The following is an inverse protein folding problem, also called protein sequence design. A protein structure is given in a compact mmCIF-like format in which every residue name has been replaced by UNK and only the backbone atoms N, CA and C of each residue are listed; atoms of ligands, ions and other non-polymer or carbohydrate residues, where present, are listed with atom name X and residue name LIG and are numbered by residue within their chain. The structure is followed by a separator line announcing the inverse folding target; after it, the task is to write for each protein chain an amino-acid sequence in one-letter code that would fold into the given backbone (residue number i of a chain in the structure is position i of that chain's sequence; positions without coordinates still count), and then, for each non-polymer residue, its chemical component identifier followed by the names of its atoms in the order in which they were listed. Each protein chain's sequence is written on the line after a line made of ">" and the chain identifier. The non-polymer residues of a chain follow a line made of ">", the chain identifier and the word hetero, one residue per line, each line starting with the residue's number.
data_IF_193976231196
#
_entry.id   IF_193976231196
#
_cell.length_a   1.000
_cell.length_b   1.000
_cell.length_c   1.000
_cell.angle_alpha   90.00
_cell.angle_beta   90.00
_cell.angle_gamma   90.00
#
_symmetry.space_group_name_H-M   'P 1'
#
loop_
_entity.id
_entity.type
_entity.pdbx_description
1 polymer ?
#
# COMPACT_ATOMS: atom_id res chain seq x y z
N UNK A 1 56.26 -53.76 3.44
CA UNK A 1 55.77 -52.33 2.36
C UNK A 1 55.57 -51.52 2.11
N UNK A 2 56.18 -50.55 2.89
CA UNK A 2 57.15 -49.79 1.90
C UNK A 2 56.03 -49.14 1.05
N UNK A 3 55.43 -47.96 1.31
CA UNK A 3 55.43 -46.49 0.47
C UNK A 3 54.96 -46.59 -0.77
N UNK A 4 53.59 -45.58 -0.55
CA UNK A 4 52.94 -45.12 -1.50
C UNK A 4 52.32 -43.99 -1.16
N UNK A 5 53.21 -42.97 -0.60
CA UNK A 5 53.13 -41.28 -0.12
C UNK A 5 52.96 -40.49 -1.70
N UNK A 6 51.62 -40.27 -1.80
CA UNK A 6 51.48 -39.08 -2.90
C UNK A 6 50.18 -38.19 -2.30
N UNK A 7 50.45 -37.32 -1.52
CA UNK A 7 50.96 -35.64 -2.14
C UNK A 7 49.29 -35.04 -2.12
N UNK A 8 49.10 -34.49 -1.35
CA UNK A 8 48.80 -33.10 -1.08
C UNK A 8 48.32 -32.25 -2.37
N UNK A 9 47.15 -31.84 -2.67
CA UNK A 9 47.19 -30.23 -3.23
C UNK A 9 45.95 -30.21 -2.80
N UNK A 10 45.38 -29.49 -1.62
CA UNK A 10 45.24 -27.83 -1.28
C UNK A 10 44.03 -27.06 -2.36
N UNK A 11 43.57 -26.67 -1.26
CA UNK A 11 42.60 -25.62 -1.47
C UNK A 11 41.01 -25.40 -2.51
N UNK A 12 40.05 -25.14 -1.88
CA UNK A 12 39.42 -23.80 -2.28
C UNK A 12 37.61 -23.99 -1.47
N UNK A 13 37.98 -23.41 -0.19
CA UNK A 13 37.13 -21.63 -0.62
C UNK A 13 35.89 -21.83 -0.05
N UNK A 14 35.24 -21.89 0.93
CA UNK A 14 33.81 -21.02 1.15
C UNK A 14 32.97 -20.54 0.65
N UNK A 15 32.38 -21.86 0.24
CA UNK A 15 30.50 -21.36 -0.37
C UNK A 15 29.79 -20.93 1.15
N UNK A 16 30.01 -19.83 1.68
CA UNK A 16 29.03 -19.52 2.69
C UNK A 16 28.19 -18.50 1.71
N UNK A 17 27.09 -19.22 1.35
CA UNK A 17 26.23 -18.98 0.85
C UNK A 17 25.27 -18.06 2.35
N UNK A 18 25.28 -16.61 1.85
CA UNK A 18 24.59 -15.24 2.21
C UNK A 18 23.17 -15.69 1.98
N UNK A 19 22.47 -16.28 2.87
CA UNK A 19 20.83 -15.87 3.11
C UNK A 19 20.77 -14.62 3.42
N UNK A 20 20.25 -13.95 2.12
CA UNK A 20 19.91 -12.33 1.96
C UNK A 20 18.99 -12.72 2.76
N UNK A 21 18.72 -12.21 3.95
CA UNK A 21 17.21 -11.78 4.81
C UNK A 21 16.92 -10.03 3.77
N UNK A 22 15.64 -10.38 3.06
CA UNK A 22 14.79 -9.96 1.85
C UNK A 22 14.21 -9.11 3.52
N UNK A 23 14.87 -7.61 4.08
CA UNK A 23 14.24 -6.98 4.59
C UNK A 23 13.37 -6.33 3.88
N UNK A 24 12.04 -7.34 3.59
CA UNK A 24 10.89 -5.77 3.70
C UNK A 24 10.78 -5.33 3.80
N UNK A 25 10.73 -3.88 3.53
CA UNK A 25 10.70 -2.67 4.06
C UNK A 25 9.28 -2.44 3.78
N UNK A 26 8.63 -2.98 5.07
CA UNK A 26 7.04 -2.24 5.53
C UNK A 26 7.29 -1.33 5.20
N UNK A 27 7.01 -0.42 4.25
CA UNK A 27 6.81 1.12 3.93
C UNK A 27 5.66 1.70 4.95
N UNK A 28 6.59 1.69 6.30
CA UNK A 28 5.82 2.89 6.85
C UNK A 28 5.51 4.08 5.85
N UNK A 29 4.46 4.06 5.30
CA UNK A 29 3.44 5.57 4.76
C UNK A 29 3.16 5.97 6.34
N UNK A 30 3.75 6.52 6.67
CA UNK A 30 3.28 7.44 7.48
C UNK A 30 1.96 8.30 7.05
N UNK A 31 1.13 7.35 7.45
CA UNK A 31 -0.51 7.56 6.69
C UNK A 31 -0.97 9.52 7.14
N UNK A 32 -0.17 10.52 5.95
CA UNK A 32 -0.35 11.74 6.47
C UNK A 32 -2.16 12.11 6.62
N UNK A 33 -3.23 11.74 7.15
CA UNK A 33 -4.07 12.64 7.53
C UNK A 33 -4.94 13.08 5.88
N UNK A 34 -5.75 11.89 5.04
CA UNK A 34 -6.37 12.23 3.96
C UNK A 34 -6.70 13.82 3.75
N UNK A 35 -6.35 14.83 3.01
CA UNK A 35 -6.84 15.47 2.93
C UNK A 35 -8.09 16.14 1.89
N UNK A 36 -8.63 16.99 1.97
CA UNK A 36 -10.21 17.26 1.16
C UNK A 36 -10.12 16.69 -0.40
N UNK A 37 -9.03 16.90 -0.85
CA UNK A 37 -8.92 16.93 -2.51
C UNK A 37 -8.40 15.03 -2.53
N UNK A 38 -7.63 14.15 -1.78
CA UNK A 38 -7.45 12.76 -1.62
C UNK A 38 -8.72 12.36 -1.23
N UNK A 39 -10.05 12.83 -0.67
CA UNK A 39 -11.34 12.08 -0.24
C UNK A 39 -11.94 12.23 -1.27
N UNK A 40 -11.91 13.27 -2.44
CA UNK A 40 -12.21 13.36 -3.84
C UNK A 40 -12.37 12.58 -4.92
N UNK A 41 -10.81 11.92 -4.82
CA UNK A 41 -10.31 11.35 -5.93
C UNK A 41 -10.61 9.49 -5.60
N UNK A 42 -10.69 9.67 -4.09
CA UNK A 42 -10.84 8.18 -3.35
C UNK A 42 -12.39 8.17 -3.97
N UNK A 43 -13.05 9.05 -3.62
CA UNK A 43 -14.90 8.56 -3.99
C UNK A 43 -15.14 8.46 -4.96
N UNK A 44 -14.06 9.17 -6.67
CA UNK A 44 -14.35 8.97 -7.60
C UNK A 44 -13.88 7.90 -8.38
N UNK A 45 -12.88 7.00 -7.12
CA UNK A 45 -12.25 5.76 -8.11
C UNK A 45 -13.33 4.72 -7.05
N UNK A 46 -14.25 4.99 -6.33
CA UNK A 46 -15.62 4.16 -6.39
C UNK A 46 -16.06 4.26 -6.94
N UNK A 47 -16.83 5.67 -6.79
CA UNK A 47 -17.99 6.04 -7.68
C UNK A 47 -18.04 7.16 -8.67
N UNK A 48 -18.43 6.59 -9.97
CA UNK A 48 -17.90 7.31 -11.38
C UNK A 48 -19.22 8.17 -11.23
N UNK A 49 -18.74 9.78 -11.18
CA UNK A 49 -19.43 11.34 -11.58
C UNK A 49 -19.38 12.73 -11.21
N UNK A 50 -19.92 13.33 -11.02
CA UNK A 50 -20.06 14.55 -10.95
C UNK A 50 -20.08 15.04 -9.04
N UNK A 51 -18.79 15.30 -7.85
CA UNK A 51 -18.75 16.08 -7.25
C UNK A 51 -19.95 17.16 -6.94
N UNK A 52 -20.76 17.21 -6.40
CA UNK A 52 -21.85 17.92 -5.47
C UNK A 52 -21.27 18.90 -4.55
N UNK A 53 -21.03 18.26 -3.58
CA UNK A 53 -20.51 18.65 -1.88
C UNK A 53 -19.62 18.14 -1.56
N UNK A 54 -18.85 18.57 -0.97
CA UNK A 54 -17.59 17.73 0.23
C UNK A 54 -18.19 18.53 1.57
N UNK A 55 -18.91 17.76 2.61
CA UNK A 55 -19.08 17.63 3.52
C UNK A 55 -18.02 17.36 4.81
N UNK A 56 -17.57 18.06 5.35
CA UNK A 56 -16.51 17.36 6.84
C UNK A 56 -17.64 16.90 7.96
N UNK A 57 -17.38 16.12 8.22
CA UNK A 57 -17.60 15.92 9.83
C UNK A 57 -17.00 14.73 10.82
N UNK A 58 -16.38 15.13 11.98
CA UNK A 58 -15.56 15.11 12.37
C UNK A 58 -14.57 14.30 11.73
N UNK A 59 -13.59 12.79 11.63
CA UNK A 59 -12.72 12.25 11.23
C UNK A 59 -13.67 11.52 9.57
N UNK A 60 -14.34 12.04 9.01
CA UNK A 60 -15.33 11.50 8.05
C UNK A 60 -15.62 12.86 6.97
N UNK A 61 -14.92 12.34 5.37
CA UNK A 61 -15.33 13.42 4.37
C UNK A 61 -16.74 12.70 3.83
N UNK A 62 -17.73 13.01 3.80
CA UNK A 62 -18.98 12.77 2.96
C UNK A 62 -18.96 13.49 1.94
N UNK A 63 -18.51 12.58 0.71
CA UNK A 63 -18.56 13.40 -0.56
C UNK A 63 -19.65 12.78 -1.18
N UNK A 64 -21.03 13.95 -1.97
CA UNK A 64 -22.21 13.94 -2.58
C UNK A 64 -21.64 13.31 -3.71
N UNK A 65 -22.28 12.70 -4.92
CA UNK A 65 -21.52 12.02 -6.14
C UNK A 65 -23.09 12.46 -7.03
N UNK A 66 -22.97 12.79 -7.62
CA UNK A 66 -24.18 12.78 -9.05
C UNK A 66 -24.02 11.47 -10.49
N UNK A 67 -24.27 11.03 -10.15
CA UNK A 67 -24.24 9.77 -11.30
C UNK A 67 -24.63 10.24 -12.72
N UNK A 68 -24.31 9.27 -13.19
CA UNK A 68 -24.49 9.56 -14.66
C UNK A 68 -26.31 9.25 -14.88
N UNK A 69 -26.48 8.22 -14.31
CA UNK A 69 -27.87 8.15 -14.04
C UNK A 69 -29.29 8.96 -13.23
N UNK A 70 -28.39 9.82 -13.26
CA UNK A 70 -29.16 11.51 -12.09
C UNK A 70 -29.32 10.86 -10.64
N UNK A 71 -28.88 9.44 -10.16
CA UNK A 71 -28.91 9.43 -8.35
C UNK A 71 -27.77 10.11 -8.01
N UNK A 72 -27.95 10.78 -6.78
CA UNK A 72 -26.99 11.20 -5.95
C UNK A 72 -26.41 9.88 -4.77
N UNK A 73 -25.07 9.68 -4.45
CA UNK A 73 -25.03 8.74 -3.65
C UNK A 73 -23.95 9.86 -2.95
N UNK A 74 -24.33 9.52 -1.51
CA UNK A 74 -22.82 9.64 -0.41
C UNK A 74 -21.65 8.75 -0.18
N UNK A 75 -20.95 9.11 -0.37
CA UNK A 75 -19.41 8.25 -0.20
C UNK A 75 -19.11 8.83 1.25
N UNK A 76 -18.97 8.25 2.10
CA UNK A 76 -17.88 8.45 3.23
C UNK A 76 -16.48 7.95 3.25
N UNK A 77 -15.85 8.93 3.53
CA UNK A 77 -14.26 8.27 3.51
C UNK A 77 -13.82 8.97 4.55
N UNK A 78 -12.82 8.19 5.19
CA UNK A 78 -12.19 8.27 6.75
C UNK A 78 -11.12 9.02 6.72
N UNK A 79 -10.83 10.47 7.47
CA UNK A 79 -9.84 11.18 7.20
C UNK A 79 -8.29 10.70 7.84
N UNK A 80 -8.55 9.57 8.49
CA UNK A 80 -7.36 8.97 9.48
C UNK A 80 -6.87 7.33 8.67
N UNK A 81 -7.80 6.86 7.81
CA UNK A 81 -7.76 5.29 7.39
C UNK A 81 -7.97 5.50 6.19
N UNK A 82 -8.04 6.45 5.76
CA UNK A 82 -8.91 6.39 3.92
C UNK A 82 -9.76 5.45 3.57
N UNK A 83 -10.07 4.90 4.54
CA UNK A 83 -11.57 3.79 4.55
C UNK A 83 -12.70 5.06 3.51
N UNK A 84 -13.31 4.25 2.56
CA UNK A 84 -14.19 4.51 2.20
C UNK A 84 -15.62 3.28 2.31
N UNK A 85 -16.69 4.14 2.45
CA UNK A 85 -17.66 3.35 2.61
C UNK A 85 -18.74 4.20 1.88
N UNK A 86 -19.72 3.23 1.46
CA UNK A 86 -20.93 3.87 0.53
C UNK A 86 -22.34 3.72 1.28
N UNK A 87 -23.21 4.90 1.15
CA UNK A 87 -24.32 4.94 1.53
C UNK A 87 -25.38 4.51 0.43
#
# INVERSE_FOLDING_TARGET
>A
MRTVLALSIAILVLASSVFSTNSQAASQVNKTEINKKQAVELAKKVEDGKTLKITVLNDIYTVRILKSDGHVVDVHVNKKTGEVKKD
#
